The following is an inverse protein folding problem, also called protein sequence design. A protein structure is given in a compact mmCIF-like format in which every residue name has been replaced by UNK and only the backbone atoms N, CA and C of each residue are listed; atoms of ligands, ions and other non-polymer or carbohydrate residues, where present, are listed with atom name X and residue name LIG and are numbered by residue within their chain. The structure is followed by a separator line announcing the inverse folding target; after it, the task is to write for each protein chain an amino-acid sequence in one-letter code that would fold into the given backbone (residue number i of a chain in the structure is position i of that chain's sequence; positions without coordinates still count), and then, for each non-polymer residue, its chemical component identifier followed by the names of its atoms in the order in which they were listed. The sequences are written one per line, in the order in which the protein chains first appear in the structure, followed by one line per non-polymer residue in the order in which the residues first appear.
data_IF_470578652395
#
_entry.id   IF_470578652395
#
_cell.length_a   1.000
_cell.length_b   1.000
_cell.length_c   1.000
_cell.angle_alpha   90.00
_cell.angle_beta   90.00
_cell.angle_gamma   90.00
#
_symmetry.space_group_name_H-M   'P 1'
#
loop_
_entity.id
_entity.type
_entity.pdbx_description
1 polymer ?
#
# COMPACT_ATOMS: atom_id res chain seq x y z
N UNK A 1 8.67 -8.05 -10.75
CA UNK A 1 8.90 -6.46 -11.72
C UNK A 1 10.89 -6.36 -11.67
N UNK A 2 10.92 -6.09 -12.93
CA UNK A 2 12.66 -5.76 -12.72
C UNK A 2 12.64 -4.27 -12.72
N UNK A 3 13.96 -4.18 -12.16
CA UNK A 3 14.88 -2.84 -11.32
C UNK A 3 14.36 -1.48 -12.68
N UNK A 4 14.65 -2.32 -13.55
CA UNK A 4 14.43 -1.24 -14.98
C UNK A 4 12.96 -0.42 -14.78
N UNK A 5 12.04 -1.22 -14.79
CA UNK A 5 10.58 -0.65 -14.84
C UNK A 5 10.63 0.32 -13.45
N UNK A 6 10.70 0.13 -12.25
CA UNK A 6 10.82 0.90 -11.36
C UNK A 6 12.10 2.04 -11.35
N UNK A 7 12.88 2.22 -11.87
CA UNK A 7 13.62 3.11 -12.10
C UNK A 7 12.44 4.18 -12.99
N UNK A 8 12.10 4.07 -14.60
CA UNK A 8 11.59 4.50 -15.09
C UNK A 8 10.24 5.10 -14.22
N UNK A 9 9.63 4.34 -13.40
CA UNK A 9 8.80 5.33 -12.42
C UNK A 9 9.27 6.37 -11.33
N UNK A 10 10.03 6.36 -10.87
CA UNK A 10 10.77 7.18 -10.25
C UNK A 10 11.34 8.55 -11.35
N UNK A 11 11.62 8.25 -12.46
CA UNK A 11 11.38 9.08 -13.15
C UNK A 11 10.63 10.07 -13.77
N UNK A 12 9.28 9.66 -13.85
CA UNK A 12 8.05 9.57 -14.16
C UNK A 12 7.36 10.28 -13.07
N UNK A 13 7.80 9.95 -11.79
CA UNK A 13 7.45 10.72 -10.48
C UNK A 13 7.71 12.15 -10.72
N UNK A 14 9.13 11.96 -10.48
CA UNK A 14 10.01 13.20 -10.25
C UNK A 14 9.69 14.51 -11.03
N UNK A 15 9.66 13.94 -12.76
CA UNK A 15 9.48 15.05 -14.00
C UNK A 15 7.74 15.79 -13.60
N UNK A 16 7.12 15.11 -13.03
CA UNK A 16 5.31 15.49 -12.43
C UNK A 16 5.42 16.21 -11.42
N UNK A 17 6.57 16.25 -10.40
CA UNK A 17 6.98 16.65 -9.67
C UNK A 17 7.75 18.28 -10.14
N UNK A 18 8.36 17.95 -10.61
CA UNK A 18 8.97 18.97 -11.17
C UNK A 18 8.51 20.55 -12.55
N UNK A 19 7.20 19.78 -12.96
CA UNK A 19 6.27 20.48 -14.00
C UNK A 19 5.07 20.24 -12.99
N UNK A 20 5.03 20.18 -11.44
CA UNK A 20 3.76 20.89 -10.56
C UNK A 20 2.78 20.15 -10.55
N UNK A 21 2.99 19.14 -11.71
CA UNK A 21 1.41 18.34 -11.88
C UNK A 21 1.44 16.71 -10.75
N UNK A 22 2.29 16.92 -9.84
CA UNK A 22 2.23 16.04 -8.73
C UNK A 22 2.61 16.95 -7.32
N UNK A 23 2.62 16.57 -6.82
CA UNK A 23 2.52 17.04 -5.39
C UNK A 23 3.89 15.94 -4.37
N UNK A 24 4.34 16.50 -3.93
CA UNK A 24 5.42 15.70 -2.87
C UNK A 24 4.54 15.06 -2.16
N UNK A 25 5.23 14.19 -1.71
CA UNK A 25 4.10 13.09 -0.68
C UNK A 25 4.65 13.63 0.63
N UNK A 26 4.04 14.04 1.09
CA UNK A 26 4.34 14.49 3.01
C UNK A 26 3.15 13.38 3.92
N UNK A 27 3.67 13.40 5.11
CA UNK A 27 3.32 12.19 5.84
C UNK A 27 2.02 11.77 6.11
N UNK A 28 1.42 13.01 6.08
CA UNK A 28 -0.53 13.18 5.87
C UNK A 28 -0.84 12.30 4.55
N UNK A 29 -0.40 12.59 3.72
CA UNK A 29 -0.83 11.29 2.72
C UNK A 29 -0.40 10.22 2.88
N UNK A 30 0.43 9.86 3.83
CA UNK A 30 0.75 8.44 4.07
C UNK A 30 -0.21 7.78 5.35
N UNK A 31 -0.12 9.08 5.96
CA UNK A 31 -1.21 8.40 7.30
C UNK A 31 -2.70 7.95 6.47
N UNK A 32 -3.52 9.10 4.92
CA UNK A 32 -4.69 8.57 5.15
C UNK A 32 -4.31 7.52 4.18
N UNK A 33 -3.33 7.18 3.89
CA UNK A 33 -3.15 5.70 3.01
C UNK A 33 -3.27 4.27 3.95
N UNK A 34 -2.30 4.35 4.64
CA UNK A 34 -2.16 3.52 6.00
C UNK A 34 -3.66 3.35 7.24
N UNK A 35 -4.58 4.46 6.54
CA UNK A 35 -6.27 4.34 7.61
C UNK A 35 -6.32 3.53 6.59
N UNK A 36 -6.77 3.45 5.48
CA UNK A 36 -7.21 2.96 4.25
C UNK A 36 -7.02 1.30 4.21
N UNK A 37 -5.73 0.98 4.26
CA UNK A 37 -5.06 0.01 4.24
C UNK A 37 -5.22 -0.96 5.33
N UNK A 38 -5.23 -0.41 6.61
CA UNK A 38 -5.20 -1.20 8.35
C UNK A 38 -7.41 -1.34 8.45
N UNK A 39 -8.28 -0.32 7.58
CA UNK A 39 -9.31 -0.99 7.19
C UNK A 39 -9.61 -1.87 6.25
N UNK A 40 -8.78 -2.12 5.56
CA UNK A 40 -8.81 -2.85 4.57
C UNK A 40 -8.33 -4.10 4.51
N UNK A 41 -7.52 -4.27 5.92
CA UNK A 41 -7.11 -5.79 6.17
C UNK A 41 -8.10 -6.10 7.34
N UNK A 42 -8.84 -5.41 8.18
CA UNK A 42 -9.37 -5.65 9.12
C UNK A 42 -10.88 -6.38 8.80
N UNK A 43 -11.05 -6.04 7.37
CA UNK A 43 -12.10 -6.09 6.25
C UNK A 43 -12.04 -7.68 5.85
N UNK A 44 -10.79 -7.74 5.49
CA UNK A 44 -10.67 -9.39 4.59
C UNK A 44 -10.66 -10.26 6.11
N UNK A 45 -10.00 -9.60 7.30
CA UNK A 45 -10.07 -10.49 8.55
C UNK A 45 -11.24 -10.93 8.41
N UNK A 46 -12.63 -10.13 9.04
CA UNK A 46 -13.62 -10.57 9.15
C UNK A 46 -14.25 -11.52 8.09
N UNK A 47 -13.85 -11.13 6.86
CA UNK A 47 -14.55 -11.74 5.67
C UNK A 47 -13.69 -13.36 5.66
N UNK A 48 -12.65 -13.55 6.43
CA UNK A 48 -12.09 -14.68 6.30
C UNK A 48 -12.62 -15.70 7.37
N UNK A 49 -13.04 -14.98 9.08
CA UNK A 49 -13.59 -15.55 9.85
C UNK A 49 -14.56 -15.69 9.43
N UNK A 50 -15.86 -15.15 8.28
CA UNK A 50 -17.32 -15.05 8.58
C UNK A 50 -17.47 -16.21 6.79
N UNK A 51 -15.66 -16.78 6.72
CA UNK A 51 -16.14 -17.49 4.99
C UNK A 51 -16.05 -18.92 5.64
N UNK A 52 -17.05 -19.70 5.06
CA UNK A 52 -17.12 -21.28 5.05
C UNK A 52 -16.19 -22.14 3.94
N UNK A 53 -15.93 -21.43 3.12
CA UNK A 53 -15.49 -22.21 1.91
C UNK A 53 -13.83 -22.13 1.85
N UNK A 54 -12.99 -23.39 1.78
CA UNK A 54 -11.66 -23.24 2.05
C UNK A 54 -10.76 -22.78 0.81
N UNK A 55 -11.84 -22.62 -0.10
CA UNK A 55 -10.60 -21.80 -1.73
C UNK A 55 -10.89 -20.61 -1.51
N UNK A 56 -11.99 -19.82 -0.95
CA UNK A 56 -12.73 -18.57 -0.55
C UNK A 56 -11.24 -18.05 0.57
N UNK A 57 -11.15 -18.76 1.71
CA UNK A 57 -10.69 -18.56 2.80
C UNK A 57 -9.10 -18.42 2.38
N UNK A 58 -8.44 -19.28 1.06
CA UNK A 58 -7.33 -19.70 0.89
C UNK A 58 -6.69 -18.09 -0.33
N UNK A 59 -7.79 -17.57 -1.03
CA UNK A 59 -7.74 -16.34 -1.95
C UNK A 59 -8.45 -15.35 -1.02
N UNK A 60 -8.61 -15.06 0.25
CA UNK A 60 -8.66 -13.94 1.27
C UNK A 60 -7.31 -13.94 1.89
N UNK A 61 -7.07 -14.53 2.65
CA UNK A 61 -5.23 -14.86 3.00
C UNK A 61 -4.45 -14.68 2.27
N UNK A 62 -4.45 -14.70 1.14
CA UNK A 62 -3.59 -14.02 -0.10
C UNK A 62 -3.73 -12.64 0.01
N UNK A 63 -4.67 -12.05 -0.45
CA UNK A 63 -5.23 -10.92 -0.43
C UNK A 63 -4.89 -10.20 0.76
N UNK A 64 -4.58 -10.40 2.10
CA UNK A 64 -4.63 -9.99 3.32
C UNK A 64 -3.05 -10.24 3.51
N UNK A 65 -2.51 -11.31 3.11
CA UNK A 65 -1.02 -11.13 2.93
C UNK A 65 0.05 -9.70 2.02
N UNK A 66 -0.97 -9.82 1.10
CA UNK A 66 -0.20 -8.74 -0.01
C UNK A 66 -1.26 -7.31 0.88
N UNK A 67 -2.12 -7.08 1.46
CA UNK A 67 -2.45 -5.80 2.49
C UNK A 67 -1.82 -5.55 3.59
N UNK A 68 -1.53 -6.59 4.23
CA UNK A 68 -0.34 -6.21 5.57
C UNK A 68 0.68 -6.10 4.83
N UNK A 69 1.68 -6.39 3.87
CA UNK A 69 3.04 -5.87 3.18
C UNK A 69 2.95 -3.91 3.09
N UNK A 70 1.89 -4.10 2.25
CA UNK A 70 1.51 -2.23 1.98
C UNK A 70 1.40 -1.85 3.29
N UNK A 71 0.98 -2.11 4.54
CA UNK A 71 0.60 -1.73 6.03
C UNK A 71 1.96 -1.35 5.99
N UNK A 72 2.79 -2.64 5.82
CA UNK A 72 4.26 -2.44 6.31
C UNK A 72 5.05 -1.29 5.81
N UNK A 73 5.11 -1.28 4.64
CA UNK A 73 5.72 -0.08 3.73
C UNK A 73 5.06 1.10 3.77
N UNK A 74 3.97 1.59 3.87
CA UNK A 74 3.44 2.39 4.39
C UNK A 74 3.93 3.09 5.63
N UNK A 75 3.82 2.00 6.73
CA UNK A 75 4.74 2.43 8.40
C UNK A 75 5.98 3.19 7.63
N UNK A 76 6.62 2.22 7.40
CA UNK A 76 8.30 3.03 6.81
C UNK A 76 8.38 3.63 6.03
N UNK A 77 7.14 3.95 4.66
CA UNK A 77 7.25 5.24 4.84
C UNK A 77 6.68 6.59 5.20
N UNK A 78 5.71 6.16 6.06
CA UNK A 78 6.07 7.34 7.03
C UNK A 78 7.41 7.58 7.62
N UNK A 79 7.76 6.67 8.73
CA UNK A 79 8.94 6.29 9.73
C UNK A 79 9.68 7.56 8.79
N UNK A 80 9.86 7.04 7.36
CA UNK A 80 11.30 7.72 6.58
C UNK A 80 10.74 9.34 6.22
N UNK A 81 9.87 9.81 6.10
CA UNK A 81 9.08 10.91 5.68
C UNK A 81 8.82 11.84 7.51
N UNK A 82 9.32 11.36 8.67
CA UNK A 82 9.23 11.66 9.93
C UNK A 82 10.59 11.85 10.52
N UNK A 83 11.51 11.50 9.84
CA UNK A 83 13.09 11.96 9.58
C UNK A 83 13.83 13.04 9.22
#
# INVERSE_FOLDING_TARGET
MGLNKLAAKVVEYNERLESGKASKIKPNHVEKVLAKLKKKTDELEAEIASAHSADKKARLEKKLGVARTHVERAEWLLNELSR
#
